data_IF_505618210675
#
_entry.id   IF_505618210675
#
_cell.length_a   1.000
_cell.length_b   1.000
_cell.length_c   1.000
_cell.angle_alpha   90.00
_cell.angle_beta   90.00
_cell.angle_gamma   90.00
#
_symmetry.space_group_name_H-M   'P 1'
#
loop_
_entity.id
_entity.type
_entity.pdbx_description
1 polymer ?
#
# COMPACT_ATOMS: atom_id res chain seq x y z
N UNK A 1 3.65 -15.19 6.92
CA UNK A 1 2.46 -14.98 6.15
C UNK A 1 1.55 -15.38 7.76
N UNK A 2 0.77 -14.29 7.60
CA UNK A 2 -0.07 -14.47 8.60
C UNK A 2 -0.92 -15.88 8.40
N UNK A 3 -0.65 -16.66 9.29
CA UNK A 3 -1.08 -17.87 9.69
C UNK A 3 -2.32 -18.40 9.35
N UNK A 4 -2.88 -18.48 8.09
CA UNK A 4 -4.37 -17.96 7.65
C UNK A 4 -4.38 -19.80 8.00
N UNK A 5 -3.74 -20.84 7.83
CA UNK A 5 -3.73 -22.09 8.24
C UNK A 5 -4.07 -22.17 9.68
N UNK A 6 -3.34 -21.35 10.33
CA UNK A 6 -3.58 -21.87 12.16
C UNK A 6 -4.71 -20.83 12.39
N UNK A 7 -5.41 -19.89 11.82
CA UNK A 7 -6.38 -18.96 11.87
C UNK A 7 -7.25 -19.55 11.37
N UNK A 8 -7.34 -21.06 10.60
CA UNK A 8 -8.20 -21.62 9.99
C UNK A 8 -8.72 -23.26 10.68
N UNK A 9 -7.29 -23.60 11.46
CA UNK A 9 -7.19 -24.55 12.42
C UNK A 9 -7.94 -23.68 14.19
N UNK A 10 -7.54 -22.90 14.28
CA UNK A 10 -8.23 -22.01 15.05
C UNK A 10 -9.69 -21.64 15.54
N UNK A 11 -10.23 -21.67 14.28
CA UNK A 11 -11.61 -21.42 14.37
C UNK A 11 -12.61 -22.70 14.24
N UNK A 12 -11.39 -24.02 14.09
CA UNK A 12 -12.39 -25.19 13.76
C UNK A 12 -12.18 -25.80 15.48
N UNK A 13 -11.39 -25.20 16.15
CA UNK A 13 -11.68 -25.44 17.65
C UNK A 13 -13.23 -25.29 18.72
N UNK A 14 -13.62 -24.97 17.74
CA UNK A 14 -15.26 -24.80 18.46
C UNK A 14 -16.37 -25.99 17.48
N UNK A 15 -16.26 -27.30 18.13
CA UNK A 15 -17.22 -28.33 17.39
C UNK A 15 -17.64 -28.80 18.50
N UNK A 16 -19.18 -27.89 19.29
CA UNK A 16 -19.54 -28.79 20.39
C UNK A 16 -20.29 -30.19 20.12
N UNK A 17 -19.62 -31.20 20.34
CA UNK A 17 -20.39 -32.54 20.60
C UNK A 17 -21.00 -32.44 21.65
N UNK A 18 -22.78 -32.93 21.96
CA UNK A 18 -23.47 -33.69 23.22
C UNK A 18 -23.30 -34.97 22.39
N UNK A 19 -23.06 -36.12 22.96
CA UNK A 19 -23.45 -36.96 23.48
C UNK A 19 -23.83 -37.54 24.88
N UNK A 20 -25.19 -36.96 25.18
CA UNK A 20 -26.07 -37.71 26.55
C UNK A 20 -27.54 -37.28 25.71
N UNK A 21 -27.67 -38.72 26.15
CA UNK A 21 -29.20 -38.85 25.10
C UNK A 21 -30.43 -38.13 25.84
N UNK A 22 -31.64 -38.31 25.16
CA UNK A 22 -32.99 -38.26 25.30
C UNK A 22 -34.05 -38.63 24.36
N UNK A 23 -34.54 -39.86 24.24
CA UNK A 23 -35.77 -39.52 22.64
C UNK A 23 -36.38 -38.81 23.07
N UNK A 24 -36.49 -37.55 21.37
CA UNK A 24 -37.78 -36.85 20.96
C UNK A 24 -37.71 -35.55 20.51
N UNK A 25 -36.80 -35.79 19.53
CA UNK A 25 -37.11 -34.76 18.43
C UNK A 25 -37.00 -34.84 16.98
N UNK A 26 -37.67 -34.81 16.07
CA UNK A 26 -37.16 -35.15 14.61
C UNK A 26 -37.19 -33.67 14.15
N UNK A 27 -35.74 -33.73 13.90
CA UNK A 27 -35.49 -31.75 13.59
C UNK A 27 -34.15 -31.46 13.12
N UNK A 28 -33.35 -32.66 12.56
CA UNK A 28 -32.06 -32.97 12.00
C UNK A 28 -32.18 -31.81 10.55
N UNK A 29 -32.52 -31.31 10.06
CA UNK A 29 -33.17 -30.15 8.86
C UNK A 29 -31.66 -30.71 8.13
N UNK A 30 -31.09 -31.45 7.33
CA UNK A 30 -30.25 -31.11 7.07
C UNK A 30 -30.30 -30.50 6.06
N UNK A 31 -30.03 -29.26 5.67
CA UNK A 31 -29.96 -27.99 5.18
C UNK A 31 -29.57 -28.64 3.82
N UNK A 32 -30.68 -28.44 2.74
CA UNK A 32 -30.08 -29.21 1.14
C UNK A 32 -29.24 -28.28 0.38
N UNK A 33 -28.35 -28.72 -0.25
CA UNK A 33 -27.18 -28.21 -0.98
C UNK A 33 -27.61 -27.15 -1.84
N UNK A 34 -28.91 -26.61 -2.12
CA UNK A 34 -29.38 -25.70 -2.92
C UNK A 34 -29.50 -24.68 -2.32
N UNK A 35 -30.32 -24.67 -0.58
CA UNK A 35 -30.46 -23.54 0.14
C UNK A 35 -28.78 -22.94 0.74
N UNK A 36 -28.25 -23.66 0.91
CA UNK A 36 -27.06 -23.77 0.63
C UNK A 36 -26.19 -22.96 0.24
N UNK A 37 -26.24 -22.95 -1.10
CA UNK A 37 -25.54 -22.22 -1.91
C UNK A 37 -25.88 -20.67 -2.41
N UNK A 38 -27.58 -20.90 -1.84
CA UNK A 38 -28.09 -19.37 -1.84
C UNK A 38 -27.71 -18.83 -1.20
N UNK A 39 -27.66 -19.07 0.11
CA UNK A 39 -26.98 -18.37 1.40
C UNK A 39 -25.74 -17.99 0.90
N UNK A 40 -24.83 -18.79 0.61
CA UNK A 40 -23.42 -18.31 -0.09
C UNK A 40 -23.43 -17.28 -1.00
N UNK A 41 -24.33 -17.43 -1.93
CA UNK A 41 -24.35 -16.49 -3.13
C UNK A 41 -25.07 -15.52 -2.46
N UNK A 42 -25.53 -14.74 -1.45
CA UNK A 42 -26.12 -13.69 -1.20
C UNK A 42 -25.04 -12.99 -0.55
N UNK A 43 -23.95 -13.70 -0.26
CA UNK A 43 -22.43 -12.77 0.19
C UNK A 43 -21.92 -12.49 -0.62
N UNK A 44 -22.32 -12.43 -1.61
CA UNK A 44 -21.21 -12.25 -2.63
C UNK A 44 -20.13 -13.02 -3.13
N UNK A 45 -19.85 -13.84 -2.83
CA UNK A 45 -18.51 -14.35 -2.87
C UNK A 45 -18.01 -14.45 -4.48
N UNK A 46 -16.69 -13.64 -4.39
CA UNK A 46 -15.93 -13.35 -5.16
C UNK A 46 -15.39 -14.30 -6.07
N UNK A 47 -15.63 -14.16 -7.61
CA UNK A 47 -15.06 -15.20 -8.55
C UNK A 47 -12.82 -15.19 -8.60
N UNK A 48 -12.53 -16.42 -8.83
CA UNK A 48 -11.30 -16.29 -8.98
C UNK A 48 -10.13 -16.91 -9.91
N UNK A 49 -9.44 -15.99 -10.85
CA UNK A 49 -9.22 -16.31 -12.16
C UNK A 49 -7.54 -16.60 -11.83
N UNK A 50 -6.95 -16.63 -10.78
CA UNK A 50 -5.41 -16.29 -10.06
C UNK A 50 -4.71 -15.30 -10.46
N UNK A 51 -3.51 -15.46 -10.84
CA UNK A 51 -2.84 -14.23 -10.65
C UNK A 51 -1.47 -14.60 -10.55
N UNK A 52 -0.19 -13.89 -10.59
CA UNK A 52 0.87 -13.98 -10.16
C UNK A 52 0.94 -13.52 -8.63
N UNK A 53 -0.07 -12.42 -8.16
CA UNK A 53 0.12 -11.18 -7.06
C UNK A 53 -0.21 -12.42 -6.00
N UNK A 54 0.38 -13.19 -5.05
CA UNK A 54 0.10 -13.31 -3.95
C UNK A 54 -0.58 -12.49 -2.94
N UNK A 55 -0.83 -11.58 -3.26
CA UNK A 55 -1.95 -10.69 -2.35
C UNK A 55 -3.27 -10.61 -3.35
N UNK A 56 -3.40 -10.80 -4.26
CA UNK A 56 -4.80 -10.85 -4.58
C UNK A 56 -5.16 -12.04 -4.20
N UNK A 57 -4.31 -13.42 -4.48
CA UNK A 57 -4.76 -15.13 -3.63
C UNK A 57 -5.17 -14.47 -2.18
N UNK A 58 -4.33 -14.30 -1.02
CA UNK A 58 -4.99 -14.15 0.21
C UNK A 58 -6.05 -13.02 0.50
N UNK A 59 -6.35 -11.97 -0.23
CA UNK A 59 -7.63 -11.37 -0.76
C UNK A 59 -8.79 -11.97 -0.42
N UNK A 60 -8.78 -12.81 -1.89
CA UNK A 60 -9.63 -14.17 -1.67
C UNK A 60 -9.64 -14.79 -0.93
N UNK A 61 -8.76 -15.33 -0.47
CA UNK A 61 -9.05 -16.66 0.54
C UNK A 61 -9.34 -16.17 1.56
N UNK A 62 -8.69 -15.12 1.97
CA UNK A 62 -9.68 -14.55 3.64
C UNK A 62 -11.41 -14.25 3.40
N UNK A 63 -11.66 -13.70 1.93
CA UNK A 63 -13.04 -13.65 1.69
C UNK A 63 -13.75 -14.71 2.06
N UNK A 64 -13.07 -15.78 1.42
CA UNK A 64 -14.25 -16.75 1.32
C UNK A 64 -13.96 -17.25 2.76
N UNK A 65 -13.13 -17.57 3.91
CA UNK A 65 -12.76 -17.93 5.11
C UNK A 65 -14.01 -17.03 6.18
N UNK A 66 -13.82 -15.79 5.87
CA UNK A 66 -14.84 -14.78 6.37
C UNK A 66 -16.17 -15.03 6.75
N UNK A 67 -16.45 -15.65 5.10
CA UNK A 67 -18.17 -16.22 4.44
C UNK A 67 -18.11 -17.67 5.44
N UNK A 68 -17.57 -18.80 5.17
CA UNK A 68 -17.75 -20.11 5.86
C UNK A 68 -17.96 -19.59 7.19
N UNK A 69 -16.98 -18.94 7.71
CA UNK A 69 -16.74 -19.20 9.72
C UNK A 69 -18.62 -18.15 9.86
N UNK A 70 -19.22 -17.06 8.77
CA UNK A 70 -20.25 -16.60 8.98
C UNK A 70 -21.52 -17.84 9.31
N UNK A 71 -21.35 -18.93 8.33
CA UNK A 71 -21.99 -20.34 7.68
C UNK A 71 -22.48 -21.36 8.67
N UNK A 72 -21.04 -21.13 9.34
CA UNK A 72 -20.73 -22.45 9.72
C UNK A 72 -20.64 -23.44 8.88
N UNK A 73 -20.08 -23.68 7.89
CA UNK A 73 -20.46 -24.85 7.17
C UNK A 73 -19.36 -26.14 7.14
N UNK A 74 -20.04 -27.33 6.91
CA UNK A 74 -18.95 -28.53 6.88
C UNK A 74 -17.60 -28.25 6.06
N UNK A 75 -16.56 -28.81 6.71
CA UNK A 75 -14.83 -28.61 5.35
C UNK A 75 -15.52 -28.95 4.09
N UNK A 76 -16.47 -30.21 3.72
CA UNK A 76 -16.42 -31.24 2.51
C UNK A 76 -17.20 -29.86 1.85
N UNK A 77 -18.10 -29.03 2.63
CA UNK A 77 -19.09 -27.99 1.88
C UNK A 77 -18.45 -26.66 1.73
N UNK A 78 -17.50 -26.61 2.00
CA UNK A 78 -16.46 -25.34 2.35
C UNK A 78 -15.73 -25.57 0.84
N UNK A 79 -15.22 -26.85 0.72
CA UNK A 79 -14.80 -26.96 -0.35
C UNK A 79 -15.45 -26.73 -1.97
N UNK A 80 -16.40 -27.56 -1.57
CA UNK A 80 -17.35 -27.73 -3.25
C UNK A 80 -17.86 -26.35 -3.52
N UNK A 81 -18.02 -25.38 -2.39
CA UNK A 81 -18.32 -24.07 -2.77
C UNK A 81 -17.39 -23.05 -3.17
N UNK A 82 -15.84 -23.08 -2.49
CA UNK A 82 -14.80 -22.44 -2.89
C UNK A 82 -14.46 -23.00 -4.32
N UNK A 83 -14.69 -24.18 -5.13
CA UNK A 83 -14.12 -24.96 -6.29
C UNK A 83 -15.38 -24.49 -7.06
N UNK A 84 -16.14 -23.60 -6.61
CA UNK A 84 -17.30 -23.30 -7.71
C UNK A 84 -17.12 -21.62 -8.07
N UNK A 85 -16.41 -21.37 -6.96
CA UNK A 85 -15.76 -19.88 -7.37
C UNK A 85 -14.37 -19.87 -7.93
N UNK A 86 -13.72 -21.17 -8.56
CA UNK A 86 -12.56 -21.17 -9.42
C UNK A 86 -13.15 -21.13 -10.68
N UNK A 87 -12.22 -19.94 -11.73
CA UNK A 87 -12.66 -20.49 -12.94
C UNK A 87 -11.42 -20.23 -13.80
N UNK A 88 -11.51 -20.26 -15.20
CA UNK A 88 -10.33 -20.20 -15.65
C UNK A 88 -8.91 -21.02 -15.43
N UNK A 89 -7.89 -20.50 -15.21
CA UNK A 89 -6.74 -21.52 -15.16
C UNK A 89 -6.27 -22.35 -13.74
N UNK A 90 -6.95 -22.10 -12.93
CA UNK A 90 -7.28 -21.71 -11.64
C UNK A 90 -8.55 -23.21 -11.66
N UNK A 91 -9.25 -23.08 -11.96
CA UNK A 91 -10.19 -24.25 -11.90
C UNK A 91 -9.41 -25.59 -12.96
N UNK A 92 -8.70 -25.06 -13.45
CA UNK A 92 -8.19 -26.51 -14.61
C UNK A 92 -7.09 -26.62 -12.94
N UNK A 93 -6.17 -26.00 -12.74
CA UNK A 93 -4.98 -26.59 -11.79
C UNK A 93 -6.28 -27.78 -10.99
N UNK A 94 -7.43 -26.98 -9.88
CA UNK A 94 -8.00 -27.82 -9.20
C UNK A 94 -8.73 -29.30 -9.62
N UNK A 95 -8.72 -29.33 -10.99
CA UNK A 95 -9.22 -30.64 -11.49
C UNK A 95 -8.19 -31.35 -11.87
N UNK A 96 -7.02 -31.19 -11.77
CA UNK A 96 -5.60 -31.91 -11.93
C UNK A 96 -5.55 -31.95 -10.38
N UNK A 97 -5.38 -31.36 -9.25
CA UNK A 97 -5.42 -31.59 -7.33
C UNK A 97 -6.38 -32.98 -7.39
N UNK A 98 -8.09 -32.49 -7.70
CA UNK A 98 -8.87 -33.36 -7.12
C UNK A 98 -8.92 -34.60 -7.70
N UNK A 99 -8.25 -34.99 -9.12
CA UNK A 99 -7.79 -36.67 -9.63
C UNK A 99 -6.88 -37.07 -8.81
N UNK A 100 -5.41 -36.25 -8.43
CA UNK A 100 -4.86 -36.64 -7.30
C UNK A 100 -5.45 -36.76 -6.03
N UNK A 101 -5.99 -35.85 -5.37
CA UNK A 101 -6.81 -36.48 -4.47
C UNK A 101 -7.80 -38.06 -4.27
N UNK A 102 -8.64 -37.94 -5.22
CA UNK A 102 -9.22 -39.22 -5.81
C UNK A 102 -8.05 -40.42 -5.70
N UNK A 103 -7.31 -40.75 -6.48
CA UNK A 103 -5.95 -41.64 -6.16
C UNK A 103 -5.14 -41.66 -4.58
N UNK A 104 -5.41 -41.05 -4.20
CA UNK A 104 -4.31 -40.84 -2.45
C UNK A 104 -5.44 -41.19 -1.65
N UNK A 105 -6.65 -40.89 -2.06
CA UNK A 105 -7.42 -41.39 -0.58
C UNK A 105 -7.91 -40.14 0.15
N UNK A 106 -7.52 -39.05 -0.77
CA UNK A 106 -7.07 -37.46 0.04
C UNK A 106 -8.54 -37.02 1.08
N UNK A 107 -8.96 -36.67 2.30
CA UNK A 107 -10.38 -36.58 2.79
C UNK A 107 -10.53 -34.95 2.09
N UNK A 108 -11.40 -34.55 1.38
CA UNK A 108 -11.76 -33.07 0.77
C UNK A 108 -12.55 -32.17 2.27
N UNK A 109 -11.16 -31.58 2.55
CA UNK A 109 -11.27 -30.84 4.14
C UNK A 109 -10.88 -29.49 3.84
N UNK A 110 -11.61 -28.65 4.38
CA UNK A 110 -10.95 -27.30 4.02
C UNK A 110 -9.82 -27.12 4.41
N UNK A 111 -8.96 -27.84 5.41
CA UNK A 111 -7.48 -27.80 5.49
C UNK A 111 -6.44 -28.50 4.62
N UNK A 112 -6.93 -29.45 3.65
CA UNK A 112 -6.38 -29.83 2.51
C UNK A 112 -6.13 -28.91 1.49
N UNK A 113 -7.80 -28.09 1.46
CA UNK A 113 -7.62 -27.17 -0.20
C UNK A 113 -6.88 -25.81 0.77
N UNK A 114 -6.79 -25.34 1.91
CA UNK A 114 -5.48 -24.46 1.80
C UNK A 114 -4.53 -24.75 1.76
N UNK A 115 -3.70 -26.48 1.88
CA UNK A 115 -2.92 -26.39 1.82
C UNK A 115 -2.07 -26.12 0.08
N UNK A 116 -2.84 -27.25 -0.83
CA UNK A 116 -2.84 -26.78 -1.94
C UNK A 116 -2.99 -25.41 -2.43
N UNK A 117 -3.41 -24.81 -2.05
CA UNK A 117 -3.57 -23.47 -2.43
C UNK A 117 -2.85 -22.67 -2.04
N UNK A 118 -2.06 -22.86 -0.65
CA UNK A 118 -0.55 -22.22 -0.07
C UNK A 118 0.43 -22.61 -1.07
N UNK A 119 0.85 -23.96 -1.28
CA UNK A 119 1.66 -24.58 -2.08
C UNK A 119 1.67 -23.74 -3.48
N UNK A 120 0.57 -23.58 -3.83
CA UNK A 120 0.51 -22.85 -5.67
C UNK A 120 0.99 -21.37 -5.49
N UNK A 121 0.48 -21.01 -4.30
CA UNK A 121 0.34 -19.29 -4.85
C UNK A 121 1.10 -18.44 -3.69
N UNK A 122 1.78 -19.31 -2.75
CA UNK A 122 2.96 -18.85 -1.72
C UNK A 122 3.93 -20.05 -1.53
N UNK A 123 4.28 -20.45 -2.44
CA UNK A 123 5.33 -21.08 -2.63
C UNK A 123 6.78 -20.38 -1.79
N UNK A 124 7.72 -21.21 -1.64
CA UNK A 124 8.95 -20.51 -0.66
C UNK A 124 9.68 -19.46 -1.77
N UNK A 125 9.99 -19.74 -2.79
CA UNK A 125 10.09 -18.74 -3.80
C UNK A 125 9.28 -17.70 -4.11
N UNK A 126 7.87 -17.61 -3.69
CA UNK A 126 7.26 -16.33 -4.10
C UNK A 126 7.22 -15.47 -2.40
N UNK A 127 7.72 -16.23 -1.59
CA UNK A 127 7.45 -15.59 -0.27
C UNK A 127 9.06 -14.85 -0.47
N UNK A 128 10.34 -15.44 -0.82
CA UNK A 128 11.42 -15.11 -0.57
C UNK A 128 11.39 -13.68 -1.43
N UNK A 129 10.82 -13.60 -2.55
CA UNK A 129 10.66 -12.88 -3.58
C UNK A 129 9.95 -11.75 -2.39
N UNK A 130 9.08 -12.25 -2.12
CA UNK A 130 8.20 -10.94 -1.30
C UNK A 130 8.81 -10.16 -0.09
N UNK A 131 9.72 -11.48 0.51
CA UNK A 131 10.75 -11.18 1.91
C UNK A 131 11.86 -9.90 0.99
N UNK A 132 12.21 -10.08 -0.29
CA UNK A 132 13.40 -9.65 -0.86
C UNK A 132 12.66 -7.81 -0.94
N UNK A 133 11.37 -7.95 -1.78
CA UNK A 133 10.75 -6.56 -1.95
C UNK A 133 10.53 -5.92 -0.67
N UNK A 134 10.39 -6.18 0.35
CA UNK A 134 10.35 -5.60 1.74
C UNK A 134 11.52 -5.42 2.14
N UNK A 135 12.10 -5.91 1.82
CA UNK A 135 13.97 -5.52 2.35
C UNK A 135 14.29 -4.54 1.38
N UNK A 136 14.20 -4.52 0.32
CA UNK A 136 14.41 -3.63 -0.93
C UNK A 136 13.64 -2.08 -0.37
N UNK A 137 12.80 -2.13 0.11
CA UNK A 137 11.10 -1.02 -0.10
C UNK A 137 12.06 0.43 0.74
N UNK A 138 12.12 1.29 -0.24
CA UNK A 138 12.61 2.59 -0.25
C UNK A 138 11.26 3.48 -0.45
N UNK A 139 11.26 4.27 0.37
CA UNK A 139 10.31 5.51 0.01
C UNK A 139 10.41 6.01 -1.32
N UNK A 140 11.72 6.37 -1.43
CA UNK A 140 11.87 6.99 -2.32
C UNK A 140 11.31 8.65 -2.82
N UNK A 141 10.29 8.74 -3.94
CA UNK A 141 9.57 10.11 -4.00
C UNK A 141 7.67 10.02 -3.72
N UNK A 142 7.69 8.24 -3.07
CA UNK A 142 6.58 8.34 -2.23
C UNK A 142 6.20 9.12 -0.84
N UNK A 143 4.86 9.64 -0.84
CA UNK A 143 4.38 10.22 0.18
C UNK A 143 4.60 8.99 1.54
N UNK A 144 5.08 9.78 3.10
CA UNK A 144 5.11 8.34 4.08
C UNK A 144 3.75 8.05 3.99
N UNK A 145 2.58 8.10 3.84
CA UNK A 145 1.80 7.68 3.93
C UNK A 145 1.55 6.47 2.98
N UNK A 146 2.25 6.39 1.72
CA UNK A 146 2.35 5.61 0.69
C UNK A 146 3.18 4.25 1.07
N UNK A 147 4.63 5.12 1.77
CA UNK A 147 5.28 4.15 1.76
C UNK A 147 4.89 3.30 3.24
N UNK A 148 4.17 3.66 3.91
CA UNK A 148 3.79 3.38 5.20
C UNK A 148 2.85 2.38 4.66
N UNK A 149 1.98 2.44 4.25
CA UNK A 149 0.94 1.67 3.32
C UNK A 149 1.55 0.15 2.57
N UNK A 150 2.50 0.26 1.77
CA UNK A 150 3.44 -0.90 1.41
C UNK A 150 4.36 -1.35 2.28
N UNK A 151 4.59 -1.14 3.43
CA UNK A 151 5.65 -1.43 4.15
C UNK A 151 4.57 -2.08 4.81
N UNK A 152 3.63 -2.18 5.44
CA UNK A 152 3.03 -2.90 6.34
C UNK A 152 2.09 -3.97 5.44
N UNK A 153 1.54 -3.48 3.74
CA UNK A 153 1.46 -5.29 3.12
C UNK A 153 2.40 -6.00 3.21
N UNK A 154 3.73 -5.10 2.87
CA UNK A 154 5.03 -6.25 2.38
C UNK A 154 5.46 -6.76 3.72
N UNK A 155 5.27 -6.82 4.89
CA UNK A 155 5.62 -6.56 6.49
C UNK A 155 5.35 -8.43 6.79
N UNK A 156 3.93 -8.80 5.77
CA UNK A 156 4.00 -9.86 6.47
C UNK A 156 4.21 -10.83 6.01
N UNK A 157 5.18 -11.23 5.41
CA UNK A 157 6.21 -11.96 4.14
C UNK A 157 7.31 -11.91 4.86
N UNK A 158 8.15 -11.58 5.98
CA UNK A 158 9.16 -10.68 6.57
C UNK A 158 8.90 -10.72 8.21
N UNK A 159 8.58 -11.81 8.18
CA UNK A 159 8.21 -11.17 10.04
C UNK A 159 9.25 -11.21 10.82
N UNK A 160 10.44 -11.89 10.82
CA UNK A 160 11.67 -11.99 11.43
C UNK A 160 12.43 -11.36 11.34
N UNK A 161 12.05 -9.98 10.25
CA UNK A 161 12.48 -9.01 10.41
C UNK A 161 12.07 -8.06 11.03
N UNK A 162 10.90 -7.88 11.76
CA UNK A 162 9.83 -6.96 12.21
C UNK A 162 9.04 -7.66 13.76
N UNK A 163 10.27 -8.44 13.97
CA UNK A 163 9.65 -9.63 15.17
C UNK A 163 9.52 -8.27 16.41
N UNK A 164 10.19 -7.13 16.45
CA UNK A 164 10.36 -6.55 17.89
C UNK A 164 10.07 -5.65 17.27
N UNK A 165 9.01 -4.43 18.13
CA UNK A 165 8.92 -2.96 17.60
C UNK A 165 10.08 -2.42 17.09
N UNK A 166 11.20 -2.57 18.12
CA UNK A 166 12.38 -1.56 17.57
C UNK A 166 13.38 -2.52 16.21
N UNK A 167 12.82 -3.81 15.80
CA UNK A 167 13.34 -3.77 14.76
C UNK A 167 12.54 -3.33 13.71
N UNK A 168 11.10 -3.26 14.02
CA UNK A 168 10.27 -2.99 13.08
C UNK A 168 10.28 -1.36 12.84
N UNK A 169 10.79 -0.52 13.47
CA UNK A 169 10.53 0.87 13.50
C UNK A 169 11.69 1.07 12.81
N UNK A 170 13.34 0.19 13.66
CA UNK A 170 14.37 0.82 13.00
C UNK A 170 13.97 0.28 11.27
N UNK A 171 13.98 -0.79 10.89
CA UNK A 171 13.29 -1.12 9.33
C UNK A 171 12.59 0.23 8.41
N UNK A 172 11.65 0.46 9.07
CA UNK A 172 10.68 1.52 8.87
C UNK A 172 11.68 2.57 8.29
N UNK A 173 12.52 2.90 9.86
CA UNK A 173 13.31 4.44 9.39
C UNK A 173 14.65 4.17 8.34
N UNK A 174 15.25 2.97 7.98
CA UNK A 174 16.01 2.88 7.24
C UNK A 174 15.32 2.90 5.98
N UNK A 175 14.31 2.20 5.47
CA UNK A 175 13.17 3.09 4.22
C UNK A 175 13.16 4.37 4.06
N UNK A 176 12.76 5.12 5.02
CA UNK A 176 12.32 6.45 4.77
C UNK A 176 13.25 7.30 3.88
N UNK A 177 13.03 7.96 3.26
CA UNK A 177 13.91 9.53 2.48
C UNK A 177 15.12 10.24 3.46
N UNK A 178 16.54 10.12 2.86
CA UNK A 178 17.07 10.07 4.02
C UNK A 178 17.00 11.27 4.60
N UNK A 179 16.63 12.80 4.45
CA UNK A 179 16.26 14.02 4.71
C UNK A 179 15.51 13.76 6.19
N UNK A 180 14.15 12.50 5.56
CA UNK A 180 13.11 12.66 7.17
C UNK A 180 13.80 11.74 8.27
N UNK A 181 14.70 10.68 7.39
CA UNK A 181 15.82 9.84 8.90
C UNK A 181 16.69 10.84 9.35
N UNK A 182 17.03 12.01 9.33
CA UNK A 182 18.18 12.87 9.81
C UNK A 182 16.79 13.38 10.76
N UNK A 183 15.98 14.00 10.29
CA UNK A 183 14.64 14.64 11.31
C UNK A 183 14.74 14.02 12.25
N UNK A 184 14.45 12.71 12.29
CA UNK A 184 14.15 11.64 13.39
C UNK A 184 15.56 11.10 13.89
N UNK A 185 16.64 11.46 13.61
CA UNK A 185 17.51 10.69 14.15
C UNK A 185 17.99 11.43 15.71
N UNK A 186 17.33 12.39 16.08
CA UNK A 186 17.38 13.22 17.43
C UNK A 186 16.59 12.79 18.76
N UNK A 187 15.67 12.01 17.44
CA UNK A 187 14.19 12.17 18.70
C UNK A 187 13.97 10.32 19.21
N UNK A 188 13.47 10.55 20.01
CA UNK A 188 13.11 9.24 21.03
C UNK A 188 11.50 8.54 20.16
N UNK A 189 11.94 6.92 19.87
CA UNK A 189 10.74 6.31 18.98
C UNK A 189 10.60 4.94 19.69
N UNK A 190 9.80 4.52 20.30
CA UNK A 190 9.46 3.46 21.31
C UNK A 190 8.41 2.58 20.54
N UNK A 191 7.86 3.03 19.65
CA UNK A 191 6.64 2.18 18.59
C UNK A 191 6.83 2.58 17.33
N UNK A 192 5.93 1.83 16.63
CA UNK A 192 5.66 1.63 15.12
C UNK A 192 4.98 2.50 14.89
N UNK A 193 4.01 3.01 15.64
CA UNK A 193 2.77 4.53 15.51
C UNK A 193 3.42 5.96 15.40
N UNK A 194 4.25 5.48 16.46
CA UNK A 194 5.37 6.69 17.32
C UNK A 194 5.79 7.03 15.62
N UNK A 195 6.79 6.28 14.71
CA UNK A 195 7.49 6.66 14.09
C UNK A 195 7.01 6.97 13.06
N UNK A 196 6.04 6.73 12.41
CA UNK A 196 4.74 6.74 11.46
C UNK A 196 4.42 8.29 11.59
N UNK A 197 3.99 8.34 12.52
CA UNK A 197 3.61 10.17 13.42
C UNK A 197 4.41 10.91 13.30
N UNK A 198 5.42 10.62 13.50
CA UNK A 198 6.82 11.68 13.39
C UNK A 198 7.10 11.80 12.43
N UNK A 199 6.96 10.85 11.06
CA UNK A 199 7.50 10.87 10.09
C UNK A 199 7.01 11.72 8.97
N UNK A 200 5.67 11.68 9.37
CA UNK A 200 4.63 12.51 8.55
C UNK A 200 4.52 13.78 8.81
N UNK A 201 4.83 14.01 10.13
CA UNK A 201 5.11 15.39 10.61
C UNK A 201 6.43 16.49 9.84
N UNK A 202 6.95 15.09 9.41
CA UNK A 202 9.16 15.82 9.05
C UNK A 202 8.16 16.06 7.57
N UNK A 203 7.39 14.86 6.90
CA UNK A 203 7.04 15.11 6.05
C UNK A 203 6.55 16.64 5.48
N UNK A 204 5.27 17.27 6.20
CA UNK A 204 4.54 18.21 6.32
C UNK A 204 5.28 19.46 6.64
N UNK A 205 6.36 19.39 7.31
CA UNK A 205 7.08 20.59 8.27
C UNK A 205 7.99 20.81 6.59
N UNK A 206 8.38 19.94 6.19
CA UNK A 206 9.45 19.90 4.87
C UNK A 206 8.83 20.61 3.44
N UNK A 207 7.58 20.15 3.34
CA UNK A 207 6.48 20.83 2.15
C UNK A 207 6.47 22.26 3.05
N UNK A 208 6.01 22.81 3.52
CA UNK A 208 5.98 24.01 4.26
C UNK A 208 7.12 24.93 4.11
N UNK A 209 8.29 24.31 4.65
CA UNK A 209 9.33 25.22 4.01
C UNK A 209 9.75 25.88 2.89
N UNK A 210 9.27 24.08 2.10
CA UNK A 210 9.45 24.37 0.34
C UNK A 210 8.38 25.60 0.09
N UNK A 211 7.66 25.15 0.40
CA UNK A 211 6.43 26.27 0.07
C UNK A 211 6.46 27.77 0.31
N UNK A 212 7.45 28.33 1.35
CA UNK A 212 7.89 29.52 1.72
C UNK A 212 8.86 30.10 1.10
N UNK A 213 9.69 29.08 1.16
CA UNK A 213 11.21 29.47 0.17
C UNK A 213 10.74 29.96 -1.49
N UNK A 214 9.83 28.65 -2.19
CA UNK A 214 9.35 29.18 -3.28
C UNK A 214 8.50 30.60 -3.49
N UNK A 215 7.41 30.89 -2.33
CA UNK A 215 6.86 32.37 -2.95
C UNK A 215 8.01 33.30 -2.29
N UNK A 216 9.15 32.96 -1.48
CA UNK A 216 9.94 34.14 -1.56
C UNK A 216 10.67 34.61 -2.63
N UNK A 217 10.80 33.52 -3.73
CA UNK A 217 11.58 33.60 -5.04
C UNK A 217 10.44 34.01 -5.88
N UNK A 218 9.63 34.05 -5.65
CA UNK A 218 8.64 34.73 -6.68
C UNK A 218 8.01 35.87 -6.04
N UNK A 219 8.54 37.07 -5.29
CA UNK A 219 8.49 38.32 -5.10
C UNK A 219 9.69 38.44 -5.27
N UNK A 220 10.89 37.92 -5.28
CA UNK A 220 12.18 38.79 -5.61
C UNK A 220 12.56 38.88 -7.20
N UNK A 221 11.84 37.93 -7.69
CA UNK A 221 11.67 38.30 -9.32
C UNK A 221 11.08 39.51 -10.02
N UNK A 222 10.55 40.25 -9.42
CA UNK A 222 9.45 41.15 -9.34
C UNK A 222 10.37 42.44 -9.16
N UNK A 223 10.87 42.95 -9.21
CA UNK A 223 11.76 43.97 -8.91
C UNK A 223 12.90 44.80 -10.12
N UNK A 224 12.52 44.90 -11.36
CA UNK A 224 13.72 45.88 -12.23
C UNK A 224 12.61 46.45 -13.06
N UNK A 225 12.84 47.80 -13.51
CA UNK A 225 12.10 48.86 -13.88
C UNK A 225 10.90 49.67 -13.53
N UNK A 226 11.00 50.54 -13.20
CA UNK A 226 11.75 51.94 -13.59
C UNK A 226 11.94 53.01 -12.29
N UNK A 227 13.23 53.32 -12.22
CA UNK A 227 13.92 54.98 -11.79
C UNK A 227 13.03 56.16 -12.44
N UNK A 228 12.45 56.18 -12.66
CA UNK A 228 11.89 58.00 -13.00
C UNK A 228 12.55 58.88 -11.87
N UNK A 229 13.87 59.33 -12.23
CA UNK A 229 14.04 60.84 -11.59
C UNK A 229 13.89 61.87 -12.32
N UNK A 230 12.65 62.43 -11.69
CA UNK A 230 12.26 64.24 -12.27
C UNK A 230 13.48 64.77 -11.36
N UNK A 231 13.58 65.75 -12.17
CA UNK A 231 15.09 67.00 -11.94
C UNK A 231 14.03 67.78 -11.55
N UNK A 232 14.06 68.71 -10.78
CA UNK A 232 13.22 70.34 -9.96
C UNK A 232 13.66 71.38 -11.23
N UNK A 233 13.16 71.94 -11.61
CA UNK A 233 13.42 73.36 -12.59
C UNK A 233 13.31 74.20 -11.72
N UNK A 234 14.77 74.80 -11.47
CA UNK A 234 15.19 75.56 -10.87
C UNK A 234 14.72 77.28 -11.51
N UNK A 235 14.20 78.75 -10.70
CA UNK A 235 13.67 79.70 -11.06
C UNK A 235 15.06 80.37 -11.06
N UNK A 236 15.77 81.34 -12.02
CA UNK A 236 16.64 82.09 -11.82
C UNK A 236 16.88 82.92 -13.09
N UNK A 237 16.19 84.17 -13.38
CA UNK A 237 16.81 85.40 -14.01
C UNK A 237 17.87 85.85 -14.15
N UNK A 238 18.54 86.18 -15.72
CA UNK A 238 19.44 87.20 -15.65
C UNK A 238 20.34 86.99 -17.53
N UNK A 239 20.21 88.61 -17.21
CA UNK A 239 20.70 89.12 -19.13
C UNK A 239 21.73 88.99 -19.03
N UNK A 240 22.28 88.86 -20.49
CA UNK A 240 23.99 89.26 -20.86
C UNK A 240 24.16 88.69 -22.07
N UNK A 241 24.47 89.44 -22.85
CA UNK A 241 24.85 88.85 -24.79
C UNK A 241 25.87 88.36 -25.34
N UNK A 242 26.01 87.81 -26.29
CA UNK A 242 27.77 87.77 -26.90
C UNK A 242 28.02 86.86 -27.93
N UNK A 243 27.62 87.36 -29.14
CA UNK A 243 28.22 86.76 -30.77
C UNK A 243 29.23 86.16 -30.73
N UNK A 244 29.53 84.75 -31.40
CA UNK A 244 30.64 84.62 -32.26
C UNK A 244 30.81 83.13 -32.26
N UNK A 245 29.93 82.91 -33.35
CA UNK A 245 30.31 81.78 -34.81
C UNK A 245 31.74 80.83 -34.47
N UNK A 246 31.41 79.60 -34.82
CA UNK A 246 33.30 78.82 -35.02
C UNK A 246 32.17 77.52 -35.48
N UNK A 247 32.80 77.47 -37.04
CA UNK A 247 31.74 76.20 -37.76
C UNK A 247 33.04 74.91 -38.23
N UNK A 248 32.12 73.79 -38.28
CA UNK A 248 32.46 72.47 -39.13
C UNK A 248 33.47 71.55 -38.17
N UNK A 249 33.60 70.29 -38.36
CA UNK A 249 33.56 69.74 -39.37
C UNK A 249 33.77 67.99 -38.21
N UNK A 250 32.45 67.49 -39.71
CA UNK A 250 33.18 65.86 -39.67
C UNK A 250 32.42 64.42 -39.02
N UNK A 251 31.38 64.56 -39.93
CA UNK A 251 30.63 63.02 -39.79
C UNK A 251 31.63 61.75 -40.54
N UNK A 252 30.70 60.60 -39.82
CA UNK A 252 31.46 59.11 -39.41
C UNK A 252 31.85 57.80 -40.13
N UNK A 253 31.24 56.82 -40.56
CA UNK A 253 31.45 55.70 -39.52
C UNK A 253 31.61 54.26 -39.96
N UNK A 254 32.12 53.42 -39.63
CA UNK A 254 31.84 52.05 -40.17
C UNK A 254 32.16 51.10 -39.02
N UNK A 255 30.94 50.23 -39.02
CA UNK A 255 30.87 48.58 -38.47
C UNK A 255 31.22 47.73 -39.61
N UNK A 256 31.40 46.31 -39.04
CA UNK A 256 31.52 45.27 -39.95
C UNK A 256 31.49 44.23 -38.88
#
# INVERSE_FOLDING_TARGET
>A
MTDLLAHVMQQQGHNPNPSVGNPGNPGNHVESEDRALERFQKFSPPKFLGGPDPDMAERWLKKMVDIFAALYYSEERQVAFVVFQLEGAVRSWWNVIRTKWEREQTPSTWVNFVREFNAKYFSPLIQENKEDEFIRLRQGTQSVAEYESQFTRLAKFAPELIMTEQRRVRCFIQGLNVEIQKDLAVTQINTFSDVVDKALWAENARLQVRNFQTRKRGFSGGSSTQGDKSTPSKLGRGTGGGRFSGAARGTPPRGG
#
